data_IF_251678823836
#
_entry.id   IF_251678823836
#
_cell.length_a   1.000
_cell.length_b   1.000
_cell.length_c   1.000
_cell.angle_alpha   90.00
_cell.angle_beta   90.00
_cell.angle_gamma   90.00
#
_symmetry.space_group_name_H-M   'P 1'
#
loop_
_entity.id
_entity.type
_entity.pdbx_description
1 polymer ?
#
# COMPACT_ATOMS: atom_id res chain seq x y z
N UNK A 1 -2.73 16.86 -16.11
CA UNK A 1 -2.19 15.69 -15.03
C UNK A 1 -3.26 15.33 -15.16
N UNK A 2 -3.90 14.02 -16.08
CA UNK A 2 -4.74 12.54 -15.85
C UNK A 2 -4.70 11.91 -14.44
N UNK A 3 -4.75 12.44 -13.14
CA UNK A 3 -4.71 11.26 -11.98
C UNK A 3 -5.77 10.15 -12.37
N UNK A 4 -5.43 8.93 -12.72
CA UNK A 4 -5.66 7.57 -12.81
C UNK A 4 -6.58 7.46 -11.85
N UNK A 5 -7.61 7.52 -11.04
CA UNK A 5 -8.29 6.83 -9.92
C UNK A 5 -8.06 5.59 -9.90
N UNK A 6 -7.61 5.73 -8.51
CA UNK A 6 -7.43 3.96 -8.12
C UNK A 6 -8.59 3.53 -8.26
N UNK A 7 -8.45 2.17 -8.77
CA UNK A 7 -10.04 1.26 -9.20
C UNK A 7 -10.25 0.81 -7.98
N UNK A 8 -9.91 0.64 -6.89
CA UNK A 8 -10.12 -0.06 -6.10
C UNK A 8 -11.24 1.19 -4.76
N UNK A 9 -12.21 0.50 -4.06
CA UNK A 9 -13.15 1.08 -2.90
C UNK A 9 -13.21 0.94 -1.94
N UNK A 10 -13.22 1.16 -0.26
CA UNK A 10 -13.45 -0.01 0.53
C UNK A 10 -14.28 -0.89 0.03
N UNK A 11 -15.82 -0.97 0.28
CA UNK A 11 -16.54 -1.68 0.09
C UNK A 11 -16.51 -2.54 -1.37
N UNK A 12 -15.40 -2.73 -2.00
CA UNK A 12 -15.24 -3.67 -2.88
C UNK A 12 -13.90 -5.13 -2.80
N UNK A 13 -14.23 -6.17 -2.81
CA UNK A 13 -13.47 -6.98 -2.53
C UNK A 13 -12.11 -6.54 -3.33
N UNK A 14 -10.95 -6.84 -2.70
CA UNK A 14 -9.60 -6.95 -2.88
C UNK A 14 -9.38 -8.21 -4.27
N UNK A 15 -8.59 -7.03 -5.34
CA UNK A 15 -8.21 -7.88 -6.09
C UNK A 15 -7.12 -8.92 -6.18
N UNK A 16 -7.03 -9.69 -6.80
CA UNK A 16 -6.17 -10.35 -6.52
C UNK A 16 -4.81 -10.08 -7.12
N UNK A 17 -4.51 -9.01 -7.84
CA UNK A 17 -3.39 -8.25 -8.51
C UNK A 17 -3.69 -6.82 -8.49
N UNK A 18 -3.51 -5.97 -8.44
CA UNK A 18 -3.13 -4.46 -8.37
C UNK A 18 -2.09 -3.29 -9.09
N UNK A 19 -2.11 -2.80 -9.73
CA UNK A 19 -0.95 -1.60 -10.14
C UNK A 19 -0.74 -1.11 -8.37
N UNK A 20 0.08 -0.28 -8.80
CA UNK A 20 0.59 0.53 -7.24
C UNK A 20 0.09 1.55 -6.73
N UNK A 21 -0.81 2.25 -7.65
CA UNK A 21 -2.11 3.28 -7.05
C UNK A 21 -2.92 2.56 -6.34
N UNK A 22 -3.55 2.32 -6.80
CA UNK A 22 -4.70 0.76 -6.38
C UNK A 22 -4.12 0.11 -5.14
N UNK A 23 -3.12 -0.60 -5.50
CA UNK A 23 -1.49 -0.83 -4.07
C UNK A 23 -1.92 -0.01 -2.83
N UNK A 24 -1.61 1.57 -3.40
CA UNK A 24 -1.61 2.14 -2.30
C UNK A 24 -3.09 2.73 -1.69
N UNK A 25 -3.36 2.97 -2.04
CA UNK A 25 -5.11 2.66 -1.71
C UNK A 25 -5.43 2.02 -0.92
N UNK A 26 -5.26 0.64 -1.01
CA UNK A 26 -5.47 -0.26 -0.54
C UNK A 26 -5.11 -0.57 0.73
N UNK A 27 -3.57 -0.65 0.66
CA UNK A 27 -2.65 -0.24 2.01
C UNK A 27 -2.80 1.17 2.75
N UNK A 28 -3.51 2.23 2.09
CA UNK A 28 -3.73 3.19 3.02
C UNK A 28 -4.94 3.14 3.94
N UNK A 29 -5.73 2.31 3.19
CA UNK A 29 -7.32 1.94 4.00
C UNK A 29 -6.98 1.18 5.11
N UNK A 30 -6.06 0.05 5.10
CA UNK A 30 -6.13 -1.26 6.05
C UNK A 30 -4.79 -0.88 7.31
N UNK A 31 -3.97 -0.17 6.71
CA UNK A 31 -2.55 -0.04 7.21
C UNK A 31 -2.35 1.60 8.10
N UNK A 32 -2.01 1.85 6.80
CA UNK A 32 -0.88 3.34 7.60
C UNK A 32 -1.11 4.08 5.91
N UNK A 33 -0.92 5.52 5.68
CA UNK A 33 -0.27 6.11 4.68
C UNK A 33 0.36 5.95 4.37
N UNK A 34 0.10 5.11 2.95
CA UNK A 34 1.49 5.31 1.67
C UNK A 34 1.27 5.64 0.14
N UNK A 35 2.23 6.15 -0.14
CA UNK A 35 2.72 6.79 -1.60
C UNK A 35 2.72 5.61 -2.50
N UNK A 36 2.50 5.70 -3.62
CA UNK A 36 2.49 4.50 -5.35
C UNK A 36 4.10 4.64 -5.08
N UNK A 37 4.70 5.78 -5.09
CA UNK A 37 5.94 5.49 -4.78
C UNK A 37 6.84 5.07 -3.75
N UNK A 38 5.95 4.58 -2.78
CA UNK A 38 6.54 4.06 -1.84
C UNK A 38 6.63 2.53 -1.82
N UNK A 39 5.29 2.44 -2.30
CA UNK A 39 5.36 0.81 -2.99
C UNK A 39 6.19 0.21 -4.27
N UNK A 40 6.57 1.27 -5.10
CA UNK A 40 7.73 1.20 -5.93
C UNK A 40 9.08 0.66 -5.26
N UNK A 41 8.94 0.95 -3.44
CA UNK A 41 10.63 0.66 -3.15
C UNK A 41 10.42 -0.80 -2.22
N UNK A 42 9.46 -1.25 -1.96
CA UNK A 42 8.74 -2.34 -1.50
C UNK A 42 9.29 -3.62 -1.93
N UNK A 43 10.14 -4.84 -1.04
CA UNK A 43 10.88 -5.83 -1.90
C UNK A 43 9.42 -6.90 -2.41
N UNK A 44 8.99 -6.26 -3.21
CA UNK A 44 7.69 -7.17 -3.42
C UNK A 44 7.49 -8.01 -5.24
N UNK A 45 7.11 -9.02 -5.04
CA UNK A 45 7.07 -9.99 -6.91
C UNK A 45 6.50 -9.03 -7.98
N UNK A 46 7.04 -8.33 -8.70
CA UNK A 46 6.39 -7.67 -9.81
C UNK A 46 5.94 -8.22 -10.66
N UNK A 47 4.67 -8.69 -11.31
CA UNK A 47 4.58 -8.88 -12.89
C UNK A 47 4.27 -8.04 -13.76
N UNK A 48 4.32 -8.56 -15.16
CA UNK A 48 4.10 -7.76 -15.85
C UNK A 48 3.85 -8.18 -17.55
N UNK A 49 1.94 -8.59 -17.49
CA UNK A 49 1.42 -8.74 -18.30
C UNK A 49 1.05 -7.48 -19.04
N UNK A 50 1.15 -7.34 -20.47
CA UNK A 50 1.13 -6.77 -21.30
C UNK A 50 1.56 -4.86 -21.38
N UNK A 51 2.73 -5.05 -20.74
CA UNK A 51 3.40 -4.09 -20.39
C UNK A 51 3.10 -3.16 -18.85
N UNK A 52 2.14 -3.48 -18.50
CA UNK A 52 1.70 -3.17 -17.14
C UNK A 52 2.11 -3.85 -15.87
N UNK A 53 2.59 -3.18 -14.97
CA UNK A 53 2.78 -3.59 -13.59
C UNK A 53 2.18 -4.08 -12.19
N UNK A 54 2.02 -4.80 -12.50
CA UNK A 54 0.87 -5.37 -11.22
C UNK A 54 1.79 -6.32 -10.06
N UNK A 55 1.14 -6.08 -9.27
CA UNK A 55 1.78 -6.65 -7.82
C UNK A 55 0.54 -7.70 -7.33
N UNK A 56 0.87 -8.48 -6.04
CA UNK A 56 -0.12 -9.67 -5.43
C UNK A 56 -0.49 -8.81 -4.44
N UNK A 57 -1.82 -8.37 -4.02
CA UNK A 57 -2.19 -7.98 -3.31
C UNK A 57 -1.79 -7.89 -1.89
N UNK A 58 -2.12 -9.69 -1.54
CA UNK A 58 -1.77 -10.27 -0.57
C UNK A 58 -0.60 -10.34 -0.06
N UNK A 59 0.66 -10.14 -1.07
CA UNK A 59 1.96 -9.96 -0.29
C UNK A 59 2.27 -8.69 0.07
N UNK A 60 1.62 -8.01 -0.64
CA UNK A 60 1.76 -6.20 -0.26
C UNK A 60 1.16 -6.36 1.56
N UNK A 61 -0.32 -7.02 1.69
CA UNK A 61 -0.56 -6.74 2.73
C UNK A 61 0.05 -6.75 3.76
N UNK A 62 1.12 -8.45 3.64
CA UNK A 62 1.57 -9.09 4.80
C UNK A 62 2.62 -8.68 5.09
N UNK A 63 3.15 -7.78 3.54
CA UNK A 63 4.64 -6.60 3.88
C UNK A 63 4.30 -5.52 4.55
N UNK A 64 2.99 -4.73 4.27
CA UNK A 64 2.73 -3.38 4.73
C UNK A 64 1.98 -3.92 7.03
N UNK A 65 1.74 -5.22 7.39
CA UNK A 65 1.31 -5.66 8.39
C UNK A 65 2.96 -5.62 9.40
N UNK A 66 3.65 -6.36 8.30
CA UNK A 66 5.03 -6.60 9.44
C UNK A 66 5.79 -5.42 9.60
N UNK A 67 5.62 -4.40 8.64
CA UNK A 67 6.40 -2.85 8.40
C UNK A 67 5.48 -2.11 9.62
N UNK A 68 3.91 -2.60 10.13
CA UNK A 68 3.64 -1.73 11.60
C UNK A 68 3.76 -2.33 12.43
N UNK A 69 3.84 -3.79 12.35
CA UNK A 69 4.05 -4.34 13.89
C UNK A 69 5.85 -4.45 13.78
N UNK A 70 6.70 -4.04 13.20
CA UNK A 70 8.03 -3.64 13.79
C UNK A 70 8.17 -1.91 13.89
N UNK A 71 6.90 -1.45 13.05
CA UNK A 71 7.38 -0.18 13.54
C UNK A 71 7.49 0.05 14.69
N UNK A 72 8.50 1.53 15.51
CA UNK A 72 8.88 2.00 16.66
C UNK A 72 7.53 2.79 17.42
N UNK A 73 7.26 1.79 18.73
CA UNK A 73 6.65 2.61 19.22
C UNK A 73 6.60 4.21 19.86
N UNK A 74 6.67 5.07 19.63
CA UNK A 74 6.99 6.61 20.33
C UNK A 74 5.98 7.06 21.38
N UNK A 75 6.03 6.68 22.33
CA UNK A 75 5.26 7.65 23.57
C UNK A 75 5.64 9.03 23.37
N UNK A 76 4.23 9.85 22.70
CA UNK A 76 4.12 10.93 22.92
C UNK A 76 4.09 11.59 23.76
N UNK A 77 5.37 12.12 25.06
CA UNK A 77 5.43 12.78 26.20
C UNK A 77 5.02 13.89 26.21
N UNK A 78 3.21 14.36 26.06
CA UNK A 78 3.01 15.49 26.22
C UNK A 78 3.85 16.29 27.25
N UNK A 79 4.54 17.30 26.94
CA UNK A 79 5.02 18.23 27.24
C UNK A 79 4.46 19.83 26.55
N UNK A 80 3.58 19.64 26.88
CA UNK A 80 2.64 21.13 26.56
C UNK A 80 3.37 22.47 27.92
N UNK A 81 3.84 22.64 27.29
CA UNK A 81 4.25 23.73 27.68
C UNK A 81 3.14 25.46 27.76
#
# INVERSE_FOLDING_TARGET
>A
MHRKVPFWVPDQPLPKYADRKTLAAIVTHNFFPVSPRTIERWPLVAKRPNKSVVYLVEEALRYAESQLENAYSYMQSGDRK
#
